data_IF_060363510954
#
_entry.id   IF_060363510954
#
_cell.length_a   1.000
_cell.length_b   1.000
_cell.length_c   1.000
_cell.angle_alpha   90.00
_cell.angle_beta   90.00
_cell.angle_gamma   90.00
#
_symmetry.space_group_name_H-M   'P 1'
#
loop_
_entity.id
_entity.type
_entity.pdbx_description
1 polymer ?
#
# COMPACT_ATOMS: atom_id res chain seq x y z
N UNK A 1 11.80 -10.78 5.87
CA UNK A 1 10.92 -11.26 5.04
C UNK A 1 10.34 -10.50 4.16
N UNK A 2 10.27 -10.91 2.93
CA UNK A 2 9.84 -10.19 1.46
C UNK A 2 8.67 -10.41 0.85
N UNK A 3 8.04 -8.92 0.63
CA UNK A 3 6.14 -8.86 0.40
C UNK A 3 6.66 -10.38 -0.63
N UNK A 4 5.56 -10.80 -0.32
CA UNK A 4 4.95 -11.97 -1.16
C UNK A 4 4.39 -11.75 -2.45
N UNK A 5 3.58 -10.32 -3.10
CA UNK A 5 3.43 -10.19 -4.11
C UNK A 5 4.01 -9.14 -4.99
N UNK A 6 5.75 -9.69 -4.40
CA UNK A 6 7.04 -8.68 -5.22
C UNK A 6 7.06 -9.78 -6.07
N UNK A 7 7.20 -11.22 -5.55
CA UNK A 7 7.85 -12.48 -6.71
C UNK A 7 6.66 -12.61 -7.51
N UNK A 8 5.85 -13.05 -6.97
CA UNK A 8 4.51 -13.52 -7.67
C UNK A 8 2.98 -12.39 -7.41
N UNK A 9 2.56 -11.64 -8.47
CA UNK A 9 1.24 -11.17 -7.86
C UNK A 9 0.29 -12.87 -7.67
N UNK A 10 -0.62 -12.49 -6.91
CA UNK A 10 -1.69 -13.28 -5.77
C UNK A 10 -2.59 -13.86 -7.01
N UNK A 11 -2.85 -15.30 -7.07
CA UNK A 11 -3.75 -16.02 -7.61
C UNK A 11 -5.24 -16.31 -7.06
N UNK A 12 -4.99 -16.30 -5.76
CA UNK A 12 -6.51 -16.83 -5.52
C UNK A 12 -7.18 -15.60 -4.40
N UNK A 13 -7.37 -14.63 -4.51
CA UNK A 13 -7.96 -13.60 -4.07
C UNK A 13 -9.05 -13.20 -3.28
N UNK A 14 -9.31 -13.71 -2.30
CA UNK A 14 -10.64 -13.43 -1.41
C UNK A 14 -10.55 -11.79 -1.11
N UNK A 15 -12.18 -11.49 -1.26
CA UNK A 15 -12.88 -9.86 -1.18
C UNK A 15 -14.01 -9.96 0.13
N UNK A 16 -13.33 -9.37 1.04
CA UNK A 16 -14.22 -9.43 2.17
C UNK A 16 -15.81 -8.02 1.80
N UNK A 17 -16.65 -8.43 2.54
CA UNK A 17 -17.59 -7.46 2.17
C UNK A 17 -17.71 -6.69 0.75
N UNK A 18 -17.98 -7.62 -0.49
CA UNK A 18 -17.87 -7.55 -1.73
C UNK A 18 -19.17 -6.81 -1.85
N UNK A 19 -20.29 -7.24 -1.40
CA UNK A 19 -21.22 -6.80 -1.79
C UNK A 19 -21.71 -5.22 -1.51
N UNK A 20 -20.80 -4.62 -0.41
CA UNK A 20 -20.99 -2.95 -0.29
C UNK A 20 -20.72 -2.11 -1.42
N UNK A 21 -21.55 -1.00 -1.09
CA UNK A 21 -21.51 -0.32 -2.65
C UNK A 21 -20.24 0.61 -2.92
N UNK A 22 -19.56 0.43 -2.28
CA UNK A 22 -17.76 1.11 -2.35
C UNK A 22 -16.96 -0.43 -3.07
N UNK A 23 -16.71 -1.35 -2.27
CA UNK A 23 -16.54 -2.52 -2.38
C UNK A 23 -16.97 -3.35 -3.53
N UNK A 24 -18.36 -2.97 -4.28
CA UNK A 24 -19.27 -3.75 -5.34
C UNK A 24 -18.03 -3.30 -6.83
N UNK A 25 -17.80 -1.73 -6.45
CA UNK A 25 -17.32 -0.91 -7.83
C UNK A 25 -15.67 -1.05 -7.76
N UNK A 26 -14.97 -1.53 -6.94
CA UNK A 26 -13.38 -1.60 -6.44
C UNK A 26 -13.16 -3.43 -6.95
N UNK A 27 -14.32 -3.85 -7.07
CA UNK A 27 -14.24 -5.71 -7.07
C UNK A 27 -14.26 -5.12 -8.96
N UNK A 28 -15.32 -4.99 -9.54
CA UNK A 28 -15.41 -4.49 -10.90
C UNK A 28 -14.03 -4.21 -11.66
N UNK A 29 -13.67 -3.09 -11.00
CA UNK A 29 -12.01 -2.60 -11.21
C UNK A 29 -11.13 -3.92 -11.08
N UNK A 30 -11.01 -4.44 -9.74
CA UNK A 30 -10.33 -5.78 -9.69
C UNK A 30 -10.17 -6.63 -11.07
N UNK A 31 -11.70 -6.85 -11.55
CA UNK A 31 -11.66 -7.95 -12.79
C UNK A 31 -11.75 -7.42 -13.85
N UNK A 32 -11.19 -5.80 -14.14
CA UNK A 32 -10.93 -5.79 -15.15
C UNK A 32 -9.40 -5.33 -15.28
N UNK A 33 -8.74 -4.99 -13.93
CA UNK A 33 -7.77 -5.42 -14.02
C UNK A 33 -6.84 -7.19 -14.30
N UNK A 34 -8.14 -8.19 -14.03
CA UNK A 34 -7.23 -9.29 -14.03
C UNK A 34 -7.06 -10.27 -13.09
N UNK A 35 -7.68 -9.13 -12.18
CA UNK A 35 -6.77 -10.03 -10.51
C UNK A 35 -8.17 -11.20 -10.40
N UNK A 36 -7.35 -12.19 -9.73
CA UNK A 36 -8.13 -13.83 -10.28
C UNK A 36 -8.59 -13.42 -8.50
N UNK A 37 -10.06 -13.66 -8.16
CA UNK A 37 -10.75 -13.49 -7.69
C UNK A 37 -11.48 -15.00 -6.98
N UNK A 38 -12.10 -15.29 -6.31
CA UNK A 38 -11.95 -16.62 -6.11
C UNK A 38 -13.77 -16.89 -4.89
N UNK A 39 -13.46 -15.76 -3.99
CA UNK A 39 -14.09 -15.36 -3.32
C UNK A 39 -14.52 -14.35 -2.68
N UNK A 40 -15.94 -14.14 -2.66
CA UNK A 40 -16.31 -13.11 -1.47
C UNK A 40 -16.84 -13.75 -0.14
N UNK A 41 -16.31 -13.24 0.93
CA UNK A 41 -16.51 -13.10 2.27
C UNK A 41 -17.72 -12.46 2.77
N UNK A 42 -18.86 -12.55 2.72
CA UNK A 42 -19.63 -11.88 3.60
C UNK A 42 -21.38 -12.55 3.88
N UNK A 43 -20.82 -12.28 5.31
CA UNK A 43 -22.01 -12.94 6.25
C UNK A 43 -23.70 -12.57 6.00
N UNK A 44 -23.91 -13.71 6.21
CA UNK A 44 -25.50 -14.14 5.81
C UNK A 44 -25.79 -13.84 4.04
N UNK A 45 -25.00 -13.74 3.34
CA UNK A 45 -25.13 -14.08 2.02
C UNK A 45 -24.14 -15.28 1.62
N UNK A 46 -24.17 -15.92 2.00
CA UNK A 46 -23.67 -17.60 1.74
C UNK A 46 -24.00 -18.15 0.70
N UNK A 47 -23.93 -19.00 -0.44
CA UNK A 47 -24.23 -19.22 -1.24
C UNK A 47 -24.83 -18.47 -2.40
N UNK A 48 -24.77 -17.50 -2.27
CA UNK A 48 -25.02 -16.18 -3.75
C UNK A 48 -23.91 -15.80 -4.12
N UNK A 49 -23.71 -15.22 -5.32
CA UNK A 49 -22.87 -14.55 -6.12
C UNK A 49 -22.91 -13.00 -5.75
N UNK A 50 -21.96 -12.48 -6.67
CA UNK A 50 -22.00 -10.78 -7.01
C UNK A 50 -20.77 -11.17 -8.41
N UNK A 51 -21.87 -10.75 -9.78
CA UNK A 51 -21.14 -11.14 -10.45
C UNK A 51 -20.30 -12.42 -11.27
N UNK A 52 -20.70 -13.03 -10.56
CA UNK A 52 -20.06 -15.18 -10.51
C UNK A 52 -19.59 -14.96 -9.88
N UNK A 53 -18.92 -13.94 -8.31
CA UNK A 53 -17.98 -14.03 -7.57
C UNK A 53 -18.80 -14.67 -6.79
N UNK A 54 -18.65 -16.33 -6.14
CA UNK A 54 -19.55 -17.01 -5.53
C UNK A 54 -19.18 -16.61 -4.02
N UNK A 55 -20.23 -16.11 -2.96
CA UNK A 55 -20.19 -15.56 -1.87
C UNK A 55 -19.68 -16.78 -1.06
N UNK A 56 -19.57 -16.49 0.54
CA UNK A 56 -19.49 -17.63 1.86
C UNK A 56 -19.85 -16.59 2.90
N UNK A 57 -20.11 -17.37 3.62
CA UNK A 57 -20.37 -16.05 5.04
C UNK A 57 -19.14 -16.56 5.77
N UNK A 58 -18.36 -17.43 5.48
CA UNK A 58 -16.97 -17.49 6.48
C UNK A 58 -15.59 -17.74 5.64
N UNK A 59 -14.56 -17.23 5.98
CA UNK A 59 -13.42 -17.79 5.05
C UNK A 59 -13.11 -18.96 5.48
N UNK A 60 -13.60 -20.12 7.08
CA UNK A 60 -13.56 -20.80 7.25
C UNK A 60 -14.12 -22.20 6.14
N UNK A 61 -15.41 -21.43 5.37
CA UNK A 61 -16.11 -22.11 3.96
C UNK A 61 -14.71 -22.26 2.93
N UNK A 62 -13.94 -21.67 2.80
CA UNK A 62 -12.93 -21.62 1.53
C UNK A 62 -12.27 -23.04 1.52
N UNK A 63 -12.52 -23.58 0.22
CA UNK A 63 -11.71 -25.05 0.01
C UNK A 63 -10.42 -25.09 0.18
N UNK A 64 -10.14 -23.74 -1.04
CA UNK A 64 -8.89 -24.07 -1.17
C UNK A 64 -7.87 -22.56 -0.63
N UNK A 65 -6.95 -22.59 0.08
CA UNK A 65 -6.56 -21.47 0.78
C UNK A 65 -6.10 -20.52 -0.27
N UNK A 66 -6.28 -19.10 -0.07
CA UNK A 66 -6.09 -17.54 -0.66
C UNK A 66 -4.97 -17.37 -0.38
N UNK A 67 -4.10 -16.74 -1.16
CA UNK A 67 -2.99 -16.34 -1.24
C UNK A 67 -2.96 -14.46 -0.68
N UNK A 68 -3.82 -13.83 -1.30
CA UNK A 68 -4.15 -12.82 -0.47
C UNK A 68 -5.49 -12.60 -0.30
N UNK A 69 -5.71 -11.44 0.39
CA UNK A 69 -7.41 -10.85 1.20
C UNK A 69 -7.47 -9.41 1.29
N UNK A 70 -8.08 -8.67 0.39
CA UNK A 70 -8.40 -7.73 0.36
C UNK A 70 -9.78 -6.97 1.08
N UNK A 71 -9.89 -5.80 2.44
CA UNK A 71 -10.95 -6.16 3.47
C UNK A 71 -11.22 -4.80 2.86
N UNK A 72 -12.93 -4.48 2.58
CA UNK A 72 -13.93 -3.78 2.36
C UNK A 72 -14.28 -3.64 3.61
N UNK A 73 -14.13 -4.23 4.47
CA UNK A 73 -14.44 -4.20 5.96
C UNK A 73 -14.97 -2.78 6.43
N UNK A 74 -15.76 -2.78 7.25
CA UNK A 74 -16.23 -1.09 8.12
C UNK A 74 -15.04 -0.95 8.69
N UNK A 75 -14.92 0.10 9.57
CA UNK A 75 -13.59 0.49 10.14
C UNK A 75 -13.72 -0.84 11.99
N UNK A 76 -15.16 -0.90 12.36
CA UNK A 76 -14.82 -1.31 13.60
C UNK A 76 -14.76 -2.27 13.73
N UNK A 77 -15.32 -3.49 12.55
CA UNK A 77 -14.53 -4.97 12.19
C UNK A 77 -13.60 -5.31 11.29
N UNK A 78 -12.86 -4.11 10.79
CA UNK A 78 -11.52 -4.34 10.01
C UNK A 78 -10.61 -5.16 11.27
N UNK A 79 -10.10 -4.84 12.29
CA UNK A 79 -8.91 -5.26 13.14
C UNK A 79 -9.60 -6.60 13.21
N UNK A 80 -10.90 -7.48 13.16
CA UNK A 80 -11.33 -8.79 13.67
C UNK A 80 -10.59 -9.60 12.16
N UNK A 81 -11.47 -8.92 10.82
CA UNK A 81 -11.22 -9.48 9.70
C UNK A 81 -9.58 -9.47 9.23
N UNK A 82 -8.98 -8.55 9.95
CA UNK A 82 -7.01 -9.19 9.93
C UNK A 82 -6.85 -10.10 10.30
N UNK A 83 -7.24 -9.88 11.85
CA UNK A 83 -6.71 -11.39 12.37
C UNK A 83 -7.43 -12.61 12.28
N UNK A 84 -8.32 -12.81 11.28
CA UNK A 84 -9.25 -14.03 11.11
C UNK A 84 -8.27 -14.48 9.20
N UNK A 85 -7.90 -13.32 9.03
CA UNK A 85 -6.77 -13.76 7.55
C UNK A 85 -5.64 -14.12 8.27
N UNK A 86 -5.08 -13.31 9.07
CA UNK A 86 -4.00 -14.02 9.88
C UNK A 86 -4.11 -15.37 10.26
N UNK A 87 -4.96 -15.68 10.86
CA UNK A 87 -5.15 -17.24 11.90
C UNK A 87 -5.49 -18.54 10.55
N UNK A 88 -6.16 -17.52 9.47
CA UNK A 88 -6.00 -18.82 8.28
C UNK A 88 -4.45 -18.58 7.41
N UNK A 89 -3.51 -17.58 7.91
CA UNK A 89 -1.86 -18.25 7.18
C UNK A 89 -2.08 -17.67 5.65
N UNK A 90 -3.13 -16.43 6.05
CA UNK A 90 -3.02 -15.92 4.37
C UNK A 90 -1.68 -14.75 4.04
N UNK A 91 -1.07 -14.96 2.91
CA UNK A 91 0.20 -14.43 3.39
C UNK A 91 0.18 -12.86 2.94
N UNK A 92 -0.71 -12.10 2.05
CA UNK A 92 -1.38 -10.95 2.08
C UNK A 92 -1.82 -10.75 2.20
N UNK A 93 -2.14 -9.59 3.12
CA UNK A 93 -4.00 -8.93 3.83
C UNK A 93 -3.77 -7.23 3.15
N UNK A 94 -4.77 -7.01 2.79
CA UNK A 94 -5.11 -5.69 2.68
C UNK A 94 -6.64 -4.61 3.51
N UNK A 95 -6.21 -4.04 3.78
CA UNK A 95 -7.08 -3.35 4.01
C UNK A 95 -7.48 -1.70 4.28
N UNK A 96 -8.72 -1.70 3.62
CA UNK A 96 -9.04 -0.75 2.73
C UNK A 96 -9.26 0.57 3.60
N UNK A 97 -10.01 0.10 4.99
CA UNK A 97 -10.54 1.08 6.55
C UNK A 97 -9.87 1.97 6.49
N UNK A 98 -10.14 3.30 6.41
CA UNK A 98 -10.23 4.88 6.86
C UNK A 98 -10.45 4.61 8.89
N UNK A 99 -9.83 5.40 9.53
CA UNK A 99 -10.91 4.92 10.57
C UNK A 99 -10.87 4.07 11.84
N UNK A 100 -10.01 2.83 11.44
CA UNK A 100 -10.14 1.68 12.23
C UNK A 100 -9.16 2.07 13.58
N UNK A 101 -9.90 2.04 14.85
CA UNK A 101 -9.60 2.13 15.99
C UNK A 101 -7.81 1.83 16.28
N UNK A 102 -6.91 2.81 17.10
CA UNK A 102 -5.94 2.45 16.86
C UNK A 102 -4.96 1.34 17.73
N UNK A 103 -6.12 0.82 18.57
CA UNK A 103 -5.32 -0.19 19.48
C UNK A 103 -5.84 -1.55 18.41
N UNK A 104 -6.74 -1.55 17.82
CA UNK A 104 -7.41 -2.55 16.90
C UNK A 104 -6.80 -2.76 15.85
N UNK A 105 -5.85 -1.77 15.29
CA UNK A 105 -5.02 -1.67 14.29
C UNK A 105 -3.52 -2.40 15.08
N UNK A 106 -3.40 -1.76 16.09
CA UNK A 106 -2.04 -2.30 16.71
C UNK A 106 -1.71 -4.05 16.92
N UNK A 107 -3.10 -4.50 17.72
CA UNK A 107 -3.15 -5.61 17.87
C UNK A 107 -3.08 -6.33 16.69
N UNK A 108 -3.52 -5.86 15.73
CA UNK A 108 -4.08 -6.34 14.30
C UNK A 108 -2.65 -6.75 13.61
N UNK A 109 -2.23 -5.47 13.15
CA UNK A 109 -1.05 -5.77 12.83
C UNK A 109 0.29 -6.45 13.52
N UNK A 110 0.11 -6.94 14.87
CA UNK A 110 1.01 -7.68 15.91
C UNK A 110 0.56 -9.15 15.31
N UNK A 111 -0.55 -9.39 14.71
CA UNK A 111 -1.31 -10.83 14.66
C UNK A 111 -0.54 -11.19 13.75
N UNK A 112 -1.14 -10.13 12.89
CA UNK A 112 -0.59 -10.63 11.22
C UNK A 112 0.97 -10.61 11.03
N UNK A 113 1.78 -9.92 11.90
CA UNK A 113 3.31 -9.78 11.96
C UNK A 113 3.92 -11.65 12.45
N UNK A 114 3.54 -12.10 13.81
CA UNK A 114 3.15 -13.21 14.40
C UNK A 114 3.18 -14.38 13.43
N UNK A 115 1.82 -14.12 12.56
CA UNK A 115 1.52 -15.28 11.72
C UNK A 115 2.61 -15.29 10.14
N UNK A 116 3.55 -14.36 10.13
CA UNK A 116 4.10 -14.32 9.17
C UNK A 116 3.39 -13.50 7.50
N UNK A 117 2.11 -13.27 8.34
CA UNK A 117 1.27 -12.27 7.04
C UNK A 117 2.02 -10.67 6.61
N UNK A 118 1.87 -10.22 5.62
CA UNK A 118 2.15 -9.11 4.89
C UNK A 118 0.93 -8.07 5.07
N UNK A 119 0.65 -7.13 6.02
CA UNK A 119 -0.48 -6.19 5.94
C UNK A 119 0.08 -5.05 5.17
N UNK A 120 -1.08 -4.86 4.42
CA UNK A 120 -0.81 -3.07 3.84
C UNK A 120 -1.75 -2.58 4.53
N UNK A 121 -1.76 -1.40 4.62
CA UNK A 121 -2.78 -0.60 5.37
C UNK A 121 -3.23 -0.42 7.04
N UNK A 122 -4.03 -0.38 7.49
CA UNK A 122 -5.09 0.13 7.35
C UNK A 122 -4.84 1.45 6.49
N UNK A 123 -6.04 2.26 6.14
CA UNK A 123 -6.36 3.42 5.54
C UNK A 123 -5.51 3.22 4.20
N UNK A 124 -5.90 2.21 3.00
CA UNK A 124 -4.88 1.85 2.16
C UNK A 124 -5.75 2.28 0.52
N UNK A 125 -5.67 2.62 -0.71
CA UNK A 125 -5.61 2.58 -1.69
C UNK A 125 -5.24 0.50 -1.88
N UNK A 126 -4.56 0.31 -1.32
CA UNK A 126 -4.25 -1.24 -1.70
C UNK A 126 -2.67 -0.58 -2.63
N UNK A 127 -2.93 -1.95 -3.58
CA UNK A 127 -1.49 -2.30 -4.56
C UNK A 127 -1.96 -2.60 -6.17
N UNK A 128 -0.98 -2.04 -6.99
CA UNK A 128 -1.21 -2.58 -8.28
C UNK A 128 0.19 -2.85 -8.85
N UNK A 129 -0.29 -3.87 -9.18
CA UNK A 129 1.08 -4.57 -10.10
C UNK A 129 0.62 -4.52 -11.87
N UNK A 130 0.98 -3.68 -12.56
CA UNK A 130 0.70 -3.19 -13.74
C UNK A 130 0.82 -4.23 -14.54
N UNK A 131 -0.25 -4.80 -15.60
CA UNK A 131 -0.48 -5.98 -16.31
C UNK A 131 -1.22 -7.42 -15.74
N UNK A 132 -1.14 -7.57 -14.18
CA UNK A 132 -1.30 -8.60 -13.26
C UNK A 132 -2.13 -8.91 -12.77
N UNK A 133 -2.35 -7.36 -12.16
CA UNK A 133 -3.74 -7.17 -11.47
C UNK A 133 -3.97 -6.01 -10.26
N UNK A 134 -4.65 -5.80 -9.26
CA UNK A 134 -4.52 -5.00 -8.06
C UNK A 134 -5.24 -5.23 -7.16
N UNK A 135 -5.26 -5.01 -6.12
CA UNK A 135 -5.89 -5.17 -4.77
C UNK A 135 -6.03 -4.42 -3.89
N UNK A 136 -7.41 -3.38 -3.97
CA UNK A 136 -8.03 -2.35 -3.83
C UNK A 136 -8.25 -1.06 -4.75
N UNK A 137 -7.56 0.14 -4.91
CA UNK A 137 -8.31 1.22 -5.28
C UNK A 137 -7.57 2.04 -5.55
N UNK A 138 -6.12 1.30 -6.29
CA UNK A 138 -5.37 1.82 -7.50
C UNK A 138 -5.74 2.11 -8.91
N UNK A 139 -5.76 3.33 -9.22
CA UNK A 139 -6.80 2.99 -10.34
C UNK A 139 -5.69 2.73 -12.08
N UNK A 140 -6.23 1.42 -12.27
CA UNK A 140 -5.39 0.74 -12.74
C UNK A 140 -4.91 1.93 -14.04
N UNK A 141 -6.11 2.55 -14.67
CA UNK A 141 -5.74 3.12 -15.87
C UNK A 141 -5.01 4.12 -15.62
N UNK A 142 -4.44 4.81 -14.34
CA UNK A 142 -3.33 5.66 -14.19
C UNK A 142 -1.99 4.64 -13.76
N UNK A 143 -1.82 3.79 -14.04
CA UNK A 143 -0.35 2.40 -14.20
C UNK A 143 -0.39 2.13 -15.15
N UNK A 144 1.12 1.77 -15.47
CA UNK A 144 1.74 0.81 -17.23
C UNK A 144 2.64 0.77 -16.15
N UNK A 145 3.14 -0.78 -16.87
CA UNK A 145 4.27 -1.53 -16.33
C UNK A 145 5.49 -0.68 -16.90
N UNK A 146 6.45 -0.99 -15.90
CA UNK A 146 7.37 -0.21 -15.75
C UNK A 146 8.47 -0.38 -14.89
N UNK A 147 9.51 0.14 -14.44
CA UNK A 147 10.56 -0.92 -13.35
C UNK A 147 10.69 0.14 -11.76
N UNK A 148 10.11 1.10 -12.10
CA UNK A 148 9.69 2.53 -10.79
C UNK A 148 9.00 1.65 -9.61
N UNK A 149 9.28 1.35 -8.42
CA UNK A 149 8.58 0.89 -7.36
C UNK A 149 7.89 1.95 -6.68
N UNK A 150 6.67 2.47 -6.71
CA UNK A 150 6.13 3.48 -5.93
C UNK A 150 5.28 3.07 -4.45
N UNK A 151 6.10 3.66 -3.79
CA UNK A 151 5.04 3.80 -2.01
C UNK A 151 5.00 4.51 -1.90
N UNK A 152 3.89 4.93 -1.09
CA UNK A 152 3.00 6.53 -1.16
C UNK A 152 2.28 6.26 0.33
N UNK A 153 2.52 7.03 0.93
CA UNK A 153 1.09 7.09 2.47
C UNK A 153 -0.21 8.41 2.05
N UNK A 154 0.35 9.18 1.32
CA UNK A 154 -1.51 9.72 0.65
C UNK A 154 -1.59 9.46 -0.55
N UNK A 155 -2.99 9.07 0.09
CA UNK A 155 -3.76 8.06 -1.41
C UNK A 155 -4.18 9.10 -2.70
N UNK A 156 -4.09 10.74 -2.75
CA UNK A 156 -4.04 10.87 -3.94
C UNK A 156 -2.52 11.45 -4.61
N UNK A 157 -1.87 11.57 -3.89
CA UNK A 157 -0.53 11.80 -4.14
C UNK A 157 -0.17 10.68 -4.59
N UNK A 158 -0.23 9.46 -4.39
CA UNK A 158 0.60 8.55 -4.69
C UNK A 158 -0.63 8.19 -6.13
N UNK A 159 -1.36 8.43 -6.62
CA UNK A 159 -2.09 8.28 -7.81
C UNK A 159 -1.74 9.57 -8.82
N UNK A 160 -1.61 10.32 -7.99
CA UNK A 160 -0.78 11.45 -8.80
C UNK A 160 0.52 11.16 -9.72
N UNK A 161 1.30 10.09 -8.67
CA UNK A 161 3.15 9.81 -9.23
C UNK A 161 2.47 8.36 -10.31
N UNK A 162 1.73 7.87 -9.66
CA UNK A 162 1.57 6.47 -10.78
C UNK A 162 1.03 7.40 -12.08
N UNK A 163 0.34 8.38 -12.08
CA UNK A 163 -0.01 8.66 -13.65
C UNK A 163 0.45 9.53 -14.10
N UNK A 164 1.23 10.52 -13.52
CA UNK A 164 3.10 11.12 -13.75
C UNK A 164 3.94 9.89 -14.55
N UNK A 165 4.41 9.14 -13.78
CA UNK A 165 5.16 8.15 -14.60
C UNK A 165 4.70 7.23 -15.40
N UNK A 166 3.42 7.01 -15.37
CA UNK A 166 2.61 6.89 -16.79
C UNK A 166 2.79 7.78 -17.57
N UNK A 167 2.49 8.71 -17.79
CA UNK A 167 2.27 9.78 -18.97
C UNK A 167 4.13 10.39 -19.18
N UNK A 168 4.89 9.98 -18.16
CA UNK A 168 6.33 10.12 -18.69
C UNK A 168 7.00 9.13 -19.41
N UNK A 169 6.28 8.20 -19.95
CA UNK A 169 6.91 6.80 -20.28
C UNK A 169 7.00 5.30 -19.39
N UNK A 170 7.41 6.22 -17.84
CA UNK A 170 8.41 5.31 -17.11
C UNK A 170 8.15 4.44 -16.78
N UNK A 171 6.39 3.90 -16.20
CA UNK A 171 5.66 3.28 -15.54
C UNK A 171 5.99 3.29 -14.10
N UNK A 172 5.51 1.67 -13.97
CA UNK A 172 5.19 1.33 -11.95
C UNK A 172 6.18 -0.44 -12.56
N UNK A 173 7.19 -0.97 -11.68
CA UNK A 173 6.81 -2.55 -11.34
C UNK A 173 5.98 -2.51 -10.63
N UNK A 174 5.46 -1.67 -9.44
CA UNK A 174 4.63 -1.47 -8.60
C UNK A 174 3.85 -0.88 -8.08
N UNK A 175 2.75 -0.17 -7.62
CA UNK A 175 2.50 1.02 -6.80
C UNK A 175 1.73 0.55 -5.72
N UNK A 176 1.95 1.22 -4.41
CA UNK A 176 1.56 0.55 -3.23
C UNK A 176 1.35 1.84 -2.07
N UNK A 177 -0.20 2.10 -2.29
CA UNK A 177 -0.27 3.27 -0.64
C UNK A 177 -0.16 2.17 0.24
N UNK A 178 0.62 2.39 1.32
CA UNK A 178 1.26 2.11 2.41
C UNK A 178 -0.10 2.06 3.57
N UNK A 179 -1.05 3.10 3.67
CA UNK A 179 -1.42 3.95 4.75
C UNK A 179 -1.34 5.32 5.52
N UNK A 180 -2.26 5.83 5.20
CA UNK A 180 -2.66 7.09 6.09
C UNK A 180 -2.30 6.93 7.48
N UNK A 181 -2.37 6.27 8.18
CA UNK A 181 -2.86 6.03 9.44
C UNK A 181 -1.15 5.87 10.29
N UNK A 182 -0.85 6.54 11.94
CA UNK A 182 0.12 6.16 12.15
C UNK A 182 0.29 5.02 12.60
N UNK A 183 -0.43 4.26 12.58
CA UNK A 183 0.07 2.49 12.56
C UNK A 183 -0.48 1.56 11.50
N UNK A 184 0.48 1.31 10.88
CA UNK A 184 0.15 0.69 9.67
C UNK A 184 0.81 -1.04 9.90
N UNK A 185 0.20 -1.70 8.48
CA UNK A 185 0.70 -3.00 8.96
C UNK A 185 2.53 -3.28 8.79
N UNK A 186 3.15 -2.64 7.79
CA UNK A 186 4.08 -2.63 7.47
C UNK A 186 4.80 -1.15 7.32
N UNK A 187 6.04 -0.73 7.38
CA UNK A 187 6.87 0.71 7.32
C UNK A 187 7.42 0.76 5.99
N UNK A 188 7.60 1.75 5.73
CA UNK A 188 8.46 1.50 4.24
C UNK A 188 9.63 1.51 3.88
N UNK A 189 10.26 1.17 5.55
CA UNK A 189 11.85 0.73 5.44
C UNK A 189 11.60 -1.13 5.24
N UNK A 190 10.76 -1.47 5.34
CA UNK A 190 10.33 -2.85 5.32
C UNK A 190 10.56 -3.50 4.05
N UNK A 191 9.90 -2.27 3.13
CA UNK A 191 9.91 -2.67 2.02
C UNK A 191 11.07 -2.69 0.95
N UNK A 192 12.26 -2.17 1.17
CA UNK A 192 13.29 -1.57 0.90
C UNK A 192 13.91 -3.35 0.65
N UNK A 193 14.03 -4.03 1.43
CA UNK A 193 14.37 -5.46 1.84
C UNK A 193 13.92 -6.16 0.93
N UNK A 194 12.84 -6.32 0.54
CA UNK A 194 12.25 -7.09 -0.68
C UNK A 194 12.59 -6.31 -2.21
N UNK A 195 12.42 -5.06 -2.30
CA UNK A 195 13.22 -4.29 -3.42
C UNK A 195 14.28 -4.07 -3.94
N UNK A 196 15.10 -4.64 -3.12
CA UNK A 196 16.55 -4.79 -3.25
C UNK A 196 17.00 -6.04 -3.65
N UNK A 197 16.20 -6.84 -3.83
CA UNK A 197 15.88 -8.66 -4.11
C UNK A 197 15.47 -8.40 -6.13
N UNK A 198 14.18 -7.65 -6.01
CA UNK A 198 13.15 -7.42 -7.57
C UNK A 198 14.13 -7.00 -8.31
N UNK A 199 14.84 -8.31 -9.27
CA UNK A 199 14.89 -7.14 -10.59
C UNK A 199 14.69 -6.84 -11.23
N UNK A 200 12.83 -6.76 -11.33
CA UNK A 200 12.31 -5.58 -12.25
C UNK A 200 12.17 -4.36 -11.34
N UNK A 201 12.65 -3.91 -10.27
CA UNK A 201 12.60 -3.00 -9.66
C UNK A 201 14.06 -2.20 -9.73
N UNK A 202 13.67 -0.62 -10.59
CA UNK A 202 15.12 -0.23 -10.93
C UNK A 202 15.39 1.03 -9.90
N UNK A 203 14.18 1.83 -9.47
CA UNK A 203 14.40 2.88 -8.68
C UNK A 203 13.48 2.87 -7.61
N UNK A 204 13.21 3.15 -6.68
CA UNK A 204 11.94 3.39 -5.89
C UNK A 204 11.52 4.64 -5.92
N UNK A 205 10.25 5.32 -5.93
CA UNK A 205 9.67 6.66 -5.63
C UNK A 205 8.91 6.83 -4.30
N UNK A 206 9.40 7.06 -2.91
CA UNK A 206 8.83 7.48 -2.04
C UNK A 206 7.92 8.46 -1.75
N UNK A 207 6.88 8.36 -1.43
CA UNK A 207 6.08 9.47 -1.45
C UNK A 207 5.77 9.70 0.38
N UNK A 208 5.95 10.48 0.81
CA UNK A 208 5.93 10.21 2.68
C UNK A 208 4.66 11.64 2.98
N UNK A 209 4.90 12.09 4.69
CA UNK A 209 4.07 13.31 4.50
C UNK A 209 4.53 13.60 6.47
N UNK A 210 3.76 14.58 6.62
CA UNK A 210 4.26 14.82 7.61
C UNK A 210 3.83 13.92 9.02
N UNK A 211 4.10 14.02 10.15
CA UNK A 211 3.83 13.47 11.35
C UNK A 211 4.71 11.89 11.50
N UNK A 212 4.97 12.13 12.74
CA UNK A 212 5.31 10.73 13.07
C UNK A 212 7.15 10.62 12.52
N UNK A 213 7.75 9.19 12.38
CA UNK A 213 9.58 9.10 12.26
C UNK A 213 9.25 8.21 11.23
N UNK A 214 8.59 6.96 10.36
CA UNK A 214 8.70 6.10 9.10
C UNK A 214 9.33 6.81 8.30
N UNK A 215 9.66 8.12 7.90
CA UNK A 215 11.06 8.76 6.98
C UNK A 215 12.39 8.64 7.99
N UNK A 216 12.89 8.86 9.02
CA UNK A 216 14.07 8.79 9.94
C UNK A 216 14.38 6.92 9.20
N UNK A 217 13.49 5.75 10.19
CA UNK A 217 13.53 4.37 9.96
C UNK A 217 13.68 4.72 8.18
N UNK A 218 13.03 4.90 7.15
CA UNK A 218 13.04 4.46 5.74
C UNK A 218 14.82 5.36 5.70
N UNK A 219 15.43 6.36 5.98
CA UNK A 219 16.85 6.82 5.82
C UNK A 219 17.95 6.20 6.37
N UNK A 220 17.36 5.94 7.86
CA UNK A 220 18.12 4.14 8.07
C UNK A 220 18.78 3.09 7.36
N UNK A 221 17.62 2.91 6.74
CA UNK A 221 17.50 1.49 5.53
C UNK A 221 18.29 1.79 4.43
N UNK A 222 17.80 3.07 4.38
CA UNK A 222 19.13 4.10 2.67
C UNK A 222 20.25 3.50 2.74
N UNK A 223 21.16 3.51 3.82
CA UNK A 223 22.54 3.46 3.66
C UNK A 223 22.83 2.33 3.41
N UNK A 224 22.11 1.02 3.23
CA UNK A 224 22.16 -0.37 2.97
C UNK A 224 21.75 -1.25 1.91
N UNK A 225 21.16 0.39 0.92
CA UNK A 225 19.83 -0.29 -0.10
C UNK A 225 20.62 0.06 -1.43
N UNK A 226 20.67 -0.74 -2.37
CA UNK A 226 21.61 -0.57 -3.43
C UNK A 226 20.81 -0.09 -5.14
N UNK A 227 19.97 0.78 -4.55
CA UNK A 227 19.09 1.08 -6.09
C UNK A 227 18.46 3.01 -5.45
N UNK A 228 18.67 3.42 -6.62
CA UNK A 228 18.64 4.87 -6.31
C UNK A 228 16.98 5.09 -5.64
N UNK A 229 16.63 5.87 -4.72
CA UNK A 229 15.64 6.26 -4.22
C UNK A 229 15.54 7.74 -4.32
N UNK A 230 14.10 7.91 -5.30
CA UNK A 230 13.81 9.38 -5.41
C UNK A 230 12.68 9.56 -4.28
N UNK A 231 12.70 10.74 -3.06
CA UNK A 231 11.59 11.12 -2.21
C UNK A 231 11.06 12.65 -2.18
N UNK A 232 9.65 12.44 -1.88
CA UNK A 232 9.28 13.51 -1.29
C UNK A 232 8.28 13.84 -0.50
N UNK A 233 7.73 14.40 0.12
CA UNK A 233 6.97 14.53 1.59
C UNK A 233 6.28 15.81 1.41
N UNK A 234 5.04 15.21 1.42
CA UNK A 234 3.79 15.88 1.51
C UNK A 234 3.44 17.10 2.53
N UNK A 235 2.99 18.14 2.99
CA UNK A 235 2.67 19.13 3.80
C UNK A 235 3.75 20.07 4.60
N UNK A 236 4.90 20.77 3.58
CA UNK A 236 5.93 21.73 3.53
C UNK A 236 5.41 22.55 4.67
N UNK A 237 3.94 22.84 3.81
CA UNK A 237 3.32 24.58 4.56
C UNK A 237 2.57 24.31 5.46
N UNK A 238 2.42 22.69 5.82
CA UNK A 238 1.50 22.70 7.21
C UNK A 238 1.65 23.41 8.15
N UNK A 239 0.71 23.83 9.00
CA UNK A 239 1.05 24.48 10.42
C UNK A 239 1.39 23.28 11.55
N UNK A 240 2.16 24.00 12.41
CA UNK A 240 2.58 23.10 13.38
C UNK A 240 1.04 22.95 14.48
N UNK A 241 1.07 21.78 14.67
CA UNK A 241 -0.47 20.87 15.73
C UNK A 241 -1.59 21.30 15.12
N UNK A 242 -2.17 20.75 13.59
CA UNK A 242 -2.50 21.02 13.26
C UNK A 242 -2.99 19.84 12.61
N UNK A 243 -4.08 18.56 13.03
CA UNK A 243 -4.10 17.52 11.99
C UNK A 243 -4.67 17.89 10.29
N UNK A 244 -3.86 17.25 9.74
CA UNK A 244 -4.65 17.29 8.21
C UNK A 244 -4.86 16.04 7.73
N UNK A 245 -6.09 15.88 7.38
CA UNK A 245 -6.97 14.93 7.54
C UNK A 245 -6.53 13.73 7.76
N UNK A 246 -5.39 12.89 7.23
CA UNK A 246 -4.96 11.76 7.91
C UNK A 246 -4.90 11.34 9.22
N UNK A 247 -4.75 10.76 9.63
CA UNK A 247 -4.81 10.23 11.28
C UNK A 247 -2.93 10.52 11.67
N UNK A 248 -2.26 9.86 10.72
CA UNK A 248 -0.82 9.86 11.13
C UNK A 248 -0.20 11.88 10.33
N UNK A 249 -1.24 12.49 9.84
CA UNK A 249 -0.41 13.70 9.28
C UNK A 249 -0.66 14.79 10.33
N UNK A 250 0.05 14.63 11.78
CA UNK A 250 -0.05 15.63 12.90
C UNK A 250 1.37 15.93 12.95
N UNK A 251 2.14 17.41 12.73
CA UNK A 251 3.84 17.34 13.51
C UNK A 251 2.88 17.42 14.91
N UNK A 252 3.74 16.64 15.70
CA UNK A 252 3.59 17.01 17.66
C UNK A 252 5.40 17.61 17.73
N UNK A 253 6.00 17.47 16.55
CA UNK A 253 7.66 18.01 16.82
C UNK A 253 8.19 18.33 15.75
N UNK A 254 9.00 19.41 15.68
CA UNK A 254 9.77 19.89 14.38
C UNK A 254 10.48 18.99 13.48
N UNK A 255 11.36 17.77 14.00
CA UNK A 255 11.29 16.94 13.54
C UNK A 255 10.22 16.02 12.15
N UNK A 256 8.87 16.21 13.01
CA UNK A 256 7.75 15.73 12.30
C UNK A 256 7.61 16.35 10.92
N UNK A 257 8.00 17.62 10.89
CA UNK A 257 7.98 18.83 9.69
C UNK A 257 8.48 18.20 8.51
N UNK A 258 8.13 18.39 7.57
CA UNK A 258 8.71 18.08 6.20
C UNK A 258 9.99 18.08 5.91
N UNK A 259 10.41 19.42 5.77
CA UNK A 259 11.51 20.04 5.90
C UNK A 259 13.15 18.96 6.75
N UNK A 260 12.60 18.60 7.56
CA UNK A 260 12.99 17.93 8.69
C UNK A 260 13.56 16.74 8.00
N UNK A 261 12.30 16.12 7.64
CA UNK A 261 12.78 14.47 6.95
C UNK A 261 12.96 14.41 5.87
N UNK A 262 12.79 15.58 4.96
CA UNK A 262 13.91 15.46 3.58
C UNK A 262 14.89 15.63 3.71
N UNK A 263 15.72 16.22 4.75
CA UNK A 263 16.86 16.37 5.24
C UNK A 263 17.85 15.67 5.42
N UNK A 264 16.60 14.73 6.10
CA UNK A 264 17.16 13.40 7.08
C UNK A 264 17.54 12.27 5.84
N UNK A 265 16.41 12.10 4.50
CA UNK A 265 16.63 11.53 3.94
C UNK A 265 17.36 11.54 2.86
N UNK A 266 17.92 12.79 2.38
CA UNK A 266 18.90 13.68 1.47
C UNK A 266 20.20 13.22 2.07
N UNK A 267 20.52 13.03 3.47
CA UNK A 267 21.73 13.05 4.08
C UNK A 267 22.12 11.46 4.08
N UNK A 268 20.85 10.32 3.77
CA UNK A 268 21.21 8.96 3.84
C UNK A 268 21.34 8.87 2.17
N UNK A 269 21.50 9.56 1.18
CA UNK A 269 21.67 9.50 -0.01
C UNK A 269 20.31 9.28 -0.96
N UNK A 270 19.32 9.93 -0.39
CA UNK A 270 17.90 9.88 -1.10
C UNK A 270 17.76 10.89 -2.06
N UNK A 271 17.39 10.84 -3.48
CA UNK A 271 17.53 12.23 -4.46
C UNK A 271 16.39 12.53 -4.07
N UNK A 272 15.65 14.28 -3.27
CA UNK A 272 15.01 14.76 -2.92
C UNK A 272 14.52 15.94 -3.80
N UNK A 273 12.83 15.09 -4.39
CA UNK A 273 12.33 15.89 -4.92
C UNK A 273 11.07 17.00 -4.17
N UNK A 274 11.08 18.13 -4.78
CA UNK A 274 10.56 19.38 -4.12
C UNK A 274 9.06 19.97 -4.75
N UNK A 275 8.90 18.89 -5.82
CA UNK A 275 7.34 19.18 -6.61
C UNK A 275 7.69 17.69 -7.14
N UNK A 276 5.70 17.10 -7.62
CA UNK A 276 5.50 16.01 -8.48
C UNK A 276 6.50 15.83 -9.82
N UNK A 277 6.83 17.07 -10.42
CA UNK A 277 7.40 17.30 -12.00
C UNK A 277 9.51 17.04 -11.60
N UNK A 278 9.33 17.49 -10.35
CA UNK A 278 11.26 17.22 -9.75
C UNK A 278 11.59 15.32 -9.87
N UNK A 279 10.52 15.03 -9.32
CA UNK A 279 10.40 13.70 -8.58
C UNK A 279 10.36 13.14 -10.15
N UNK A 280 9.83 13.30 -11.26
CA UNK A 280 9.69 12.50 -12.42
C UNK A 280 11.01 13.12 -13.25
N UNK A 281 11.68 14.09 -13.22
CA UNK A 281 12.64 14.52 -14.11
C UNK A 281 14.26 13.77 -13.30
N UNK A 282 13.84 13.79 -12.01
CA UNK A 282 15.25 13.02 -11.45
C UNK A 282 15.00 11.58 -11.32
N UNK A 283 13.85 10.83 -11.91
CA UNK A 283 13.96 9.52 -12.56
C UNK A 283 14.50 9.22 -13.80
N UNK A 284 13.95 10.15 -14.76
CA UNK A 284 14.66 9.81 -16.04
C UNK A 284 16.41 9.76 -15.64
N UNK A 285 16.80 10.89 -15.14
CA UNK A 285 18.40 10.69 -14.70
C UNK A 285 18.66 9.86 -14.40
N UNK A 286 17.99 9.17 -13.36
CA UNK A 286 18.47 8.02 -12.61
C UNK A 286 17.92 6.76 -13.35
N UNK A 287 17.15 6.77 -14.41
CA UNK A 287 16.94 5.18 -14.96
C UNK A 287 17.85 5.38 -16.05
N UNK A 288 18.41 3.89 -16.13
CA UNK A 288 19.07 4.08 -17.86
C UNK A 288 18.18 3.59 -18.91
N UNK A 289 18.32 4.53 -19.98
CA UNK A 289 17.70 4.23 -21.30
C UNK A 289 17.20 3.03 -21.58
#
# INVERSE_FOLDING_TARGET
MMPPFLHAFPRRVVVFNPTGRYAARQVAGMREAGTPMVAGIALGKGGGTLDDLPLLDSLRALEVPADAAILYTPPEGTGDAIRQCAAAGIPTIVAAAEYVPLHDTLRAAQAARAAGCWLVGPNTLGLCVPGQGLLGSVAPSFCMPGRVALLGRSGTLTLTMARLLTAAGIGQRIAIHLGGDGVIGRNPHEYLAGLAEDPGTAAVLYCGEIGGDKEYALAEALAAFPKPVVATVAGRHAPAERQMGHAGALIGHAREGAAAKLDALREAGAHVALTPYDAIDLLKDLLPA
#
